data_IF_756775674816
#
_entry.id   IF_756775674816
#
_cell.length_a   1.000
_cell.length_b   1.000
_cell.length_c   1.000
_cell.angle_alpha   90.00
_cell.angle_beta   90.00
_cell.angle_gamma   90.00
#
_symmetry.space_group_name_H-M   'P 1'
#
loop_
_entity.id
_entity.type
_entity.pdbx_description
1 polymer ?
#
# COMPACT_ATOMS: atom_id res chain seq x y z
N UNK A 1 28.19 -26.72 60.73
CA UNK A 1 28.54 -25.73 59.64
C UNK A 1 26.95 -24.64 59.12
N UNK A 2 26.72 -24.15 59.23
CA UNK A 2 25.60 -23.58 58.57
C UNK A 2 25.80 -23.23 57.77
N UNK A 3 25.24 -23.28 56.27
CA UNK A 3 24.88 -22.67 54.75
C UNK A 3 24.20 -21.86 55.28
N UNK A 4 24.33 -20.43 55.38
CA UNK A 4 23.84 -19.09 55.58
C UNK A 4 22.93 -19.22 53.30
N UNK A 5 21.72 -18.81 53.37
CA UNK A 5 21.16 -18.74 52.12
C UNK A 5 21.28 -17.26 51.69
N UNK A 6 21.73 -17.10 50.28
CA UNK A 6 21.65 -16.31 49.92
C UNK A 6 20.30 -15.97 49.10
N UNK A 7 19.24 -15.00 49.91
CA UNK A 7 18.31 -14.65 49.15
C UNK A 7 18.50 -14.05 48.34
N UNK A 8 17.92 -14.17 46.82
CA UNK A 8 17.89 -13.01 46.03
C UNK A 8 17.29 -11.94 46.45
N UNK A 9 17.02 -11.00 46.40
CA UNK A 9 16.90 -9.86 46.19
C UNK A 9 16.73 -9.23 44.85
N UNK A 10 15.34 -10.06 44.39
CA UNK A 10 14.45 -9.29 43.28
C UNK A 10 13.47 -8.10 43.43
N UNK A 11 14.21 -7.12 43.33
CA UNK A 11 14.03 -6.39 43.60
C UNK A 11 12.65 -5.70 42.52
N UNK A 12 12.02 -4.83 43.42
CA UNK A 12 10.63 -4.80 42.69
C UNK A 12 10.78 -3.78 41.41
N UNK A 13 11.08 -3.96 40.49
CA UNK A 13 11.04 -3.56 39.14
C UNK A 13 9.58 -3.07 39.03
N UNK A 14 10.00 -1.84 39.44
CA UNK A 14 8.34 -1.05 38.98
C UNK A 14 8.07 -1.27 37.66
N UNK A 15 7.42 -2.03 37.28
CA UNK A 15 6.82 -2.08 35.52
C UNK A 15 6.71 -1.05 35.14
N UNK A 16 7.08 0.02 34.51
CA UNK A 16 7.01 1.07 34.11
C UNK A 16 6.08 0.62 32.21
N UNK A 17 4.91 1.35 32.35
CA UNK A 17 4.34 1.19 31.70
C UNK A 17 4.88 1.05 29.89
N UNK A 18 4.59 0.23 29.47
CA UNK A 18 5.23 -0.24 27.84
C UNK A 18 5.56 0.55 27.11
N UNK A 19 6.10 1.30 26.17
CA UNK A 19 5.85 2.57 24.87
C UNK A 19 4.70 2.09 23.58
N UNK A 20 3.82 2.82 24.50
CA UNK A 20 2.62 2.85 23.24
C UNK A 20 3.35 3.36 22.16
N UNK A 21 2.70 2.19 20.85
CA UNK A 21 2.86 3.25 19.09
C UNK A 21 1.53 2.76 18.97
N UNK A 22 0.98 3.66 18.11
CA UNK A 22 -0.23 3.82 17.23
C UNK A 22 -0.08 3.71 16.13
N UNK A 23 -0.49 2.96 15.52
CA UNK A 23 -0.39 3.18 14.07
C UNK A 23 -1.88 3.31 13.06
N UNK A 24 -1.64 4.24 12.30
CA UNK A 24 -3.75 4.38 11.83
C UNK A 24 -2.97 3.93 10.29
N UNK A 25 -4.45 2.97 9.75
CA UNK A 25 -3.70 2.61 8.53
C UNK A 25 -2.78 1.02 8.65
N UNK A 26 -3.02 0.50 7.87
CA UNK A 26 -2.69 -1.11 8.01
C UNK A 26 -2.59 -1.86 6.18
N UNK A 27 -2.62 -1.01 5.69
CA UNK A 27 -1.81 -1.04 3.93
C UNK A 27 -0.38 -1.27 4.40
N UNK A 28 0.48 -0.82 3.13
CA UNK A 28 1.56 -1.70 2.87
C UNK A 28 2.73 -0.64 3.93
N UNK A 29 2.18 0.47 3.65
CA UNK A 29 3.28 1.02 4.77
C UNK A 29 2.93 0.82 6.42
N UNK A 30 1.92 0.61 7.03
CA UNK A 30 1.23 0.44 8.06
C UNK A 30 1.42 -0.76 8.71
N UNK A 31 1.36 -2.02 7.88
CA UNK A 31 1.41 -2.88 7.80
C UNK A 31 3.17 -3.65 8.11
N UNK A 32 4.20 -2.52 6.86
CA UNK A 32 5.63 -2.73 7.38
C UNK A 32 5.83 -2.12 8.59
N UNK A 33 5.14 -1.10 9.28
CA UNK A 33 5.89 -0.59 10.21
C UNK A 33 5.53 -1.09 11.41
N UNK A 34 4.02 -1.98 11.56
CA UNK A 34 3.76 -3.04 12.66
C UNK A 34 4.82 -3.61 12.75
N UNK A 35 5.36 -4.46 11.39
CA UNK A 35 5.67 -6.11 11.54
C UNK A 35 7.28 -5.59 12.10
N UNK A 36 7.97 -4.49 11.29
CA UNK A 36 9.13 -4.05 11.61
C UNK A 36 9.24 -3.66 12.77
N UNK A 37 8.30 -2.68 13.69
CA UNK A 37 8.45 -2.23 14.87
C UNK A 37 8.48 -3.66 15.80
N UNK A 38 7.62 -5.10 15.71
CA UNK A 38 7.19 -6.04 16.56
C UNK A 38 8.90 -6.55 16.92
N UNK A 39 9.32 -6.87 15.57
CA UNK A 39 10.48 -7.98 15.34
C UNK A 39 11.31 -6.95 15.81
N UNK A 40 11.68 -5.63 16.60
CA UNK A 40 12.87 -4.74 16.72
C UNK A 40 12.49 -5.19 18.23
N UNK A 41 11.49 -4.88 18.40
CA UNK A 41 11.30 -5.11 20.16
C UNK A 41 11.61 -5.98 20.70
N UNK A 42 11.49 -7.19 19.76
CA UNK A 42 11.56 -8.86 20.36
C UNK A 42 13.57 -9.03 20.19
N UNK A 43 14.06 -8.31 19.42
CA UNK A 43 15.25 -8.02 19.65
C UNK A 43 15.61 -8.84 18.28
N UNK A 44 14.59 -9.01 17.26
CA UNK A 44 15.25 -9.34 16.15
C UNK A 44 15.58 -8.56 14.90
N UNK A 45 16.49 -8.52 13.96
CA UNK A 45 17.12 -7.77 13.00
C UNK A 45 16.48 -7.87 11.36
N UNK A 46 16.06 -6.66 10.74
CA UNK A 46 15.34 -6.91 9.57
C UNK A 46 15.99 -6.52 8.72
N UNK A 47 15.92 -7.07 7.75
CA UNK A 47 17.51 -6.44 6.16
C UNK A 47 16.31 -4.84 6.13
N UNK A 48 17.27 -3.79 5.89
CA UNK A 48 16.38 -2.87 5.49
C UNK A 48 17.25 -2.55 4.09
N UNK A 49 16.36 -1.79 3.44
CA UNK A 49 16.66 -1.34 1.86
C UNK A 49 17.85 -0.08 2.10
N UNK A 50 17.58 0.63 3.35
CA UNK A 50 18.46 2.08 3.65
C UNK A 50 19.49 1.43 5.06
N UNK A 51 20.66 1.99 5.14
CA UNK A 51 21.77 2.11 6.37
C UNK A 51 20.43 2.61 7.24
N UNK A 52 20.71 1.80 8.46
CA UNK A 52 19.83 1.90 9.64
C UNK A 52 20.67 1.12 11.06
N UNK A 53 20.37 1.68 12.27
CA UNK A 53 20.69 0.77 12.88
C UNK A 53 20.46 -0.43 12.96
N UNK A 54 21.18 -1.24 13.99
CA UNK A 54 21.21 -2.85 14.18
C UNK A 54 20.61 -3.15 15.30
N UNK A 55 19.38 -3.74 15.36
CA UNK A 55 18.48 -4.12 16.75
C UNK A 55 18.56 -5.46 17.16
N UNK A 56 20.11 -6.42 16.65
CA UNK A 56 19.78 -7.83 16.90
C UNK A 56 20.37 -8.10 18.67
N UNK A 57 19.69 -8.24 19.00
CA UNK A 57 19.48 -8.60 20.41
C UNK A 57 19.62 -7.47 21.46
N UNK A 58 19.19 -6.42 20.66
CA UNK A 58 18.71 -5.29 21.50
C UNK A 58 16.95 -5.18 21.45
N UNK A 59 16.57 -5.17 23.04
CA UNK A 59 14.99 -4.47 23.73
C UNK A 59 15.13 -3.85 24.65
N UNK A 60 14.26 -2.93 24.08
CA UNK A 60 14.00 -1.96 25.23
C UNK A 60 13.37 -2.33 26.77
N UNK A 61 13.33 -1.77 27.90
CA UNK A 61 13.53 -1.89 28.93
C UNK A 61 12.28 -2.12 29.33
N UNK A 62 11.27 -1.43 29.08
CA UNK A 62 9.89 -1.16 29.55
C UNK A 62 9.00 -1.82 28.19
N UNK A 63 9.46 -2.17 27.05
CA UNK A 63 8.87 -2.56 26.11
C UNK A 63 7.92 -1.59 25.05
N UNK A 64 7.66 -2.72 24.46
CA UNK A 64 6.63 -1.59 23.41
C UNK A 64 5.44 -2.54 23.00
N UNK A 65 4.30 -1.74 22.89
CA UNK A 65 2.96 -2.20 22.85
C UNK A 65 2.11 -1.56 21.58
N UNK A 66 2.07 -2.24 20.70
CA UNK A 66 1.56 -1.78 19.43
C UNK A 66 -0.11 -1.92 18.64
N UNK A 67 -0.49 -0.66 18.89
CA UNK A 67 -2.43 -0.50 18.37
C UNK A 67 -2.13 -0.22 17.02
N UNK A 68 -2.83 -0.88 16.14
CA UNK A 68 -3.18 -0.31 15.04
C UNK A 68 -4.62 -0.40 14.53
N UNK A 69 -5.21 0.97 13.87
CA UNK A 69 -6.71 1.33 13.64
C UNK A 69 -6.70 1.04 12.48
N UNK A 70 -7.48 0.49 11.90
CA UNK A 70 -7.61 0.45 10.06
C UNK A 70 -9.05 -0.29 10.09
N UNK A 71 -10.05 0.48 9.22
CA UNK A 71 -11.61 0.58 8.80
C UNK A 71 -11.61 -1.08 8.03
N UNK A 72 -10.70 -1.89 7.39
CA UNK A 72 -10.46 -2.98 7.22
C UNK A 72 -10.11 -4.03 8.00
N UNK A 73 -10.98 -5.00 7.76
CA UNK A 73 -10.60 -5.98 8.89
C UNK A 73 -9.43 -7.13 8.00
N UNK A 74 -8.64 -6.41 7.37
CA UNK A 74 -7.39 -7.17 6.36
C UNK A 74 -6.52 -6.53 5.59
N UNK A 75 -5.73 -6.82 4.76
CA UNK A 75 -4.61 -6.26 4.05
C UNK A 75 -5.07 -6.51 2.84
N UNK A 76 -5.58 -5.59 1.96
CA UNK A 76 -5.77 -5.27 0.73
C UNK A 76 -4.60 -5.22 -0.57
N UNK A 77 -4.63 -6.15 -1.16
CA UNK A 77 -3.31 -5.36 -2.44
C UNK A 77 -3.71 -4.61 -3.47
N UNK A 78 -3.96 -3.79 -3.41
CA UNK A 78 -4.52 -2.36 -3.92
C UNK A 78 -3.88 -2.59 -5.45
N UNK A 79 -2.52 -2.85 -5.24
CA UNK A 79 -1.82 -3.07 -7.15
C UNK A 79 -2.83 -3.83 -7.49
N UNK A 80 -3.11 -4.86 -7.06
CA UNK A 80 -4.06 -6.10 -7.87
C UNK A 80 -5.15 -6.27 -7.56
N UNK A 81 -6.40 -4.53 -7.57
CA UNK A 81 -7.11 -4.53 -7.72
C UNK A 81 -8.08 -4.98 -9.05
N UNK A 82 -7.24 -4.48 -9.91
CA UNK A 82 -7.53 -4.90 -11.31
C UNK A 82 -7.80 -6.64 -11.47
N UNK A 83 -6.94 -7.13 -10.96
CA UNK A 83 -7.20 -8.58 -10.92
C UNK A 83 -8.54 -9.35 -10.07
N UNK A 84 -8.51 -8.13 -9.06
CA UNK A 84 -9.65 -8.41 -7.80
C UNK A 84 -11.15 -8.75 -8.50
N UNK A 85 -11.23 -7.75 -9.28
CA UNK A 85 -12.20 -6.88 -9.80
C UNK A 85 -12.62 -7.43 -11.03
N UNK A 86 -11.66 -8.15 -11.77
CA UNK A 86 -11.81 -8.36 -13.38
C UNK A 86 -12.45 -10.09 -13.48
N UNK A 87 -11.45 -11.00 -12.32
CA UNK A 87 -11.57 -12.24 -12.29
C UNK A 87 -11.76 -12.88 -10.73
N UNK A 88 -12.58 -13.74 -11.13
CA UNK A 88 -13.13 -14.59 -9.79
C UNK A 88 -11.86 -15.13 -9.52
N UNK A 89 -11.01 -15.35 -10.18
CA UNK A 89 -9.54 -16.43 -9.95
C UNK A 89 -8.86 -15.89 -8.74
N UNK A 90 -8.69 -14.31 -8.95
CA UNK A 90 -8.09 -13.84 -7.58
C UNK A 90 -8.79 -13.20 -6.57
N UNK A 91 -10.43 -12.93 -6.63
CA UNK A 91 -10.72 -12.18 -5.79
C UNK A 91 -10.05 -12.35 -4.57
N UNK A 92 -10.63 -13.54 -4.06
CA UNK A 92 -10.79 -14.38 -2.80
C UNK A 92 -9.33 -13.98 -2.47
N UNK A 93 -7.79 -14.15 -2.94
CA UNK A 93 -6.27 -14.11 -2.79
C UNK A 93 -6.03 -12.60 -2.72
N UNK A 94 -6.32 -11.70 -3.03
CA UNK A 94 -6.16 -10.26 -2.98
C UNK A 94 -6.26 -9.51 -1.54
N UNK A 95 -7.17 -9.98 -0.69
CA UNK A 95 -7.45 -9.80 0.66
C UNK A 95 -6.89 -11.11 1.84
N UNK A 96 -6.02 -10.61 2.79
CA UNK A 96 -5.55 -11.44 4.01
C UNK A 96 -5.95 -10.70 4.72
N UNK A 97 -7.05 -11.64 5.73
CA UNK A 97 -7.33 -10.98 7.42
C UNK A 97 -6.21 -11.15 8.27
N UNK A 98 -6.32 -9.67 8.70
CA UNK A 98 -5.49 -9.62 9.92
C UNK A 98 -5.29 -11.02 10.99
N UNK A 99 -6.46 -11.24 11.50
CA UNK A 99 -6.78 -12.45 12.32
C UNK A 99 -6.12 -13.73 11.54
N UNK A 100 -5.82 -13.96 10.48
CA UNK A 100 -5.37 -14.88 9.47
C UNK A 100 -3.81 -15.26 9.78
N UNK A 101 -3.36 -13.57 9.58
CA UNK A 101 -1.71 -13.95 9.56
C UNK A 101 -1.11 -13.60 11.15
N UNK A 102 -0.58 -15.03 11.36
CA UNK A 102 -0.26 -15.34 12.28
C UNK A 102 1.37 -15.08 12.95
N UNK A 103 1.80 -13.93 12.09
CA UNK A 103 3.13 -13.51 12.30
C UNK A 103 2.77 -12.04 13.40
N UNK A 104 1.77 -11.48 12.77
CA UNK A 104 0.72 -10.54 13.93
C UNK A 104 -0.12 -11.04 14.71
N UNK A 105 0.39 -12.20 15.04
CA UNK A 105 -1.00 -12.32 16.86
C UNK A 105 0.37 -12.80 17.73
N UNK A 106 0.41 -11.59 18.33
CA UNK A 106 1.36 -11.51 19.65
C UNK A 106 0.70 -10.70 20.50
N UNK A 107 0.82 -10.70 21.72
CA UNK A 107 0.25 -10.02 22.82
C UNK A 107 0.28 -8.56 22.90
N UNK A 108 1.68 -7.83 22.57
CA UNK A 108 1.42 -6.44 22.05
C UNK A 108 1.31 -6.20 20.75
N UNK A 109 0.69 -6.64 20.20
CA UNK A 109 0.16 -6.13 18.90
C UNK A 109 -1.75 -6.08 19.02
N UNK A 110 -1.91 -4.91 18.56
CA UNK A 110 -3.40 -5.09 18.99
C UNK A 110 -4.34 -4.74 17.62
N UNK A 111 -5.22 -5.18 16.83
CA UNK A 111 -5.71 -4.91 16.01
C UNK A 111 -7.18 -3.89 16.40
N UNK A 112 -7.92 -2.69 15.84
CA UNK A 112 -8.89 -2.56 16.11
C UNK A 112 -9.75 -2.33 14.66
N UNK A 113 -10.87 -2.56 14.21
CA UNK A 113 -11.29 -2.65 13.81
C UNK A 113 -12.35 -1.29 13.25
N UNK A 114 -12.37 0.09 12.85
CA UNK A 114 -12.70 1.21 13.40
C UNK A 114 -11.96 2.09 12.33
N UNK A 115 -12.38 3.40 12.41
CA UNK A 115 -11.83 4.59 11.57
C UNK A 115 -11.72 5.51 12.79
N UNK A 116 -10.36 5.96 12.47
CA UNK A 116 -10.02 7.27 13.29
C UNK A 116 -10.58 8.53 13.10
N UNK A 117 -10.87 9.05 13.78
CA UNK A 117 -12.19 10.64 13.96
C UNK A 117 -11.32 11.70 14.00
N UNK A 118 -10.51 11.53 14.87
CA UNK A 118 -9.45 13.02 15.38
C UNK A 118 -8.18 12.56 15.96
N UNK A 119 -6.79 13.02 15.88
CA UNK A 119 -5.79 13.15 16.18
C UNK A 119 -5.63 14.58 16.93
N UNK A 120 -5.35 14.33 17.96
CA UNK A 120 -4.78 15.38 19.33
C UNK A 120 -3.33 15.04 19.56
N UNK A 121 -2.55 16.27 18.85
CA UNK A 121 -0.79 15.71 18.85
C UNK A 121 -0.27 16.02 20.36
N UNK A 122 -1.41 17.26 20.95
CA UNK A 122 -0.74 18.02 22.60
C UNK A 122 -1.03 16.88 23.65
N UNK A 123 -2.30 16.63 23.72
CA UNK A 123 -2.24 14.97 24.68
C UNK A 123 -1.88 13.59 23.90
N UNK A 124 -1.62 13.76 22.36
CA UNK A 124 -1.26 12.33 22.52
C UNK A 124 -2.18 11.44 22.08
N UNK A 125 -3.29 11.83 21.99
CA UNK A 125 -4.87 10.86 21.73
C UNK A 125 -5.16 10.82 20.27
N UNK A 126 -5.80 9.47 20.08
CA UNK A 126 -6.44 9.42 18.85
C UNK A 126 -8.09 9.32 19.46
N UNK A 127 -8.67 10.14 18.56
CA UNK A 127 -10.27 9.58 19.09
C UNK A 127 -11.01 8.50 17.67
N UNK A 128 -11.40 7.12 17.55
CA UNK A 128 -11.49 6.49 17.09
C UNK A 128 -13.16 6.18 17.23
N UNK A 129 -13.78 5.38 16.04
CA UNK A 129 -15.41 4.59 15.85
C UNK A 129 -15.21 3.38 15.89
N UNK A 130 -14.98 2.01 16.47
CA UNK A 130 -15.81 0.91 15.81
C UNK A 130 -16.79 0.37 15.20
N UNK A 131 -16.61 -0.65 14.32
CA UNK A 131 -17.83 -0.99 13.25
C UNK A 131 -19.05 -0.69 13.79
N UNK A 132 -19.50 -0.81 15.02
CA UNK A 132 -20.33 -0.20 15.72
C UNK A 132 -21.10 0.76 15.60
N UNK A 133 -20.33 1.77 15.76
CA UNK A 133 -20.41 3.82 15.65
C UNK A 133 -19.92 3.79 16.97
N UNK A 134 -19.53 3.23 18.13
CA UNK A 134 -19.02 3.15 19.27
C UNK A 134 -17.25 4.47 19.31
N UNK A 135 -17.48 5.72 19.80
CA UNK A 135 -16.83 5.88 19.99
C UNK A 135 -15.51 5.59 21.21
N UNK A 136 -14.43 5.91 21.21
CA UNK A 136 -13.42 5.43 21.81
C UNK A 136 -12.27 6.53 21.39
N UNK A 137 -11.25 5.97 22.67
CA UNK A 137 -10.01 6.95 22.69
C UNK A 137 -8.70 5.77 22.76
N UNK A 138 -7.73 6.30 22.30
CA UNK A 138 -6.43 5.47 21.93
C UNK A 138 -5.05 6.37 22.28
N UNK A 139 -4.87 6.34 23.65
CA UNK A 139 -3.90 7.41 24.10
C UNK A 139 -2.32 6.48 23.50
N UNK A 140 -1.59 7.20 23.29
CA UNK A 140 -0.14 6.41 22.30
C UNK A 140 1.03 7.64 23.04
N UNK A 141 2.19 6.98 22.83
CA UNK A 141 3.63 7.82 22.92
C UNK A 141 3.97 8.15 21.36
N UNK A 142 3.95 7.22 20.64
CA UNK A 142 4.23 7.73 19.33
C UNK A 142 3.42 7.16 17.57
N UNK A 143 3.52 7.91 17.18
CA UNK A 143 1.99 7.82 15.83
C UNK A 143 2.66 7.59 14.86
N UNK A 144 2.44 6.48 13.82
CA UNK A 144 2.61 6.87 12.24
C UNK A 144 1.00 6.79 11.82
N UNK A 145 1.18 7.84 10.68
CA UNK A 145 -0.12 7.93 10.10
C UNK A 145 0.40 7.28 8.15
N UNK A 146 -0.89 6.39 8.19
CA UNK A 146 -0.40 5.37 6.88
C UNK A 146 -1.57 4.97 6.25
N UNK A 147 -2.45 5.97 6.08
CA UNK A 147 -3.81 6.18 6.11
C UNK A 147 -4.06 6.02 4.49
N UNK A 148 -2.40 6.35 3.55
CA UNK A 148 -2.92 6.81 2.74
C UNK A 148 -3.78 7.64 1.46
N UNK A 149 -4.46 7.34 0.42
CA UNK A 149 -5.13 8.27 0.17
C UNK A 149 -7.05 7.47 0.01
N UNK A 150 -7.68 8.26 0.41
CA UNK A 150 -9.06 7.56 -0.15
C UNK A 150 -9.37 7.73 -1.94
N UNK A 151 -8.98 6.18 -2.30
CA UNK A 151 -9.27 6.13 -3.47
C UNK A 151 -10.80 5.76 -3.76
N UNK A 152 -11.30 5.82 -5.02
CA UNK A 152 -12.89 5.11 -5.14
C UNK A 152 -12.43 3.84 -6.02
N UNK A 153 -13.60 2.83 -5.81
CA UNK A 153 -13.90 1.66 -6.15
C UNK A 153 -13.70 2.06 -7.60
N UNK A 154 -13.58 1.27 -8.75
CA UNK A 154 -12.93 -0.25 -8.37
C UNK A 154 -11.46 -0.07 -8.02
N UNK A 155 -10.66 1.46 -7.92
CA UNK A 155 -8.84 0.92 -7.31
C UNK A 155 -8.83 0.54 -6.04
N UNK A 156 -9.78 0.57 -5.20
CA UNK A 156 -10.13 0.16 -3.52
C UNK A 156 -11.03 -0.54 -3.56
N UNK A 157 -11.05 -1.54 -2.56
CA UNK A 157 -12.74 -2.02 -1.91
C UNK A 157 -13.52 -0.74 -1.69
N UNK A 158 -14.93 -0.42 -1.49
CA UNK A 158 -15.98 0.35 -0.45
C UNK A 158 -16.07 -0.09 0.71
N UNK A 159 -15.45 -1.44 1.06
CA UNK A 159 -16.41 -2.34 1.95
C UNK A 159 -14.86 -2.28 3.32
N UNK A 160 -15.52 -2.82 4.38
CA UNK A 160 -14.82 -2.94 5.15
C UNK A 160 -14.74 -4.27 5.82
N UNK A 161 -15.25 -4.90 5.11
CA UNK A 161 -15.01 -6.94 5.25
C UNK A 161 -14.62 -7.32 4.29
N UNK A 162 -14.08 -8.73 4.30
CA UNK A 162 -13.99 -9.77 3.45
C UNK A 162 -15.07 -10.24 2.44
N UNK A 163 -15.69 -10.79 3.38
CA UNK A 163 -17.58 -10.97 3.51
C UNK A 163 -18.06 -9.42 2.09
N UNK A 164 -17.72 -8.54 2.65
CA UNK A 164 -18.54 -7.91 1.60
C UNK A 164 -17.86 -7.22 0.59
N UNK A 165 -16.58 -7.15 0.84
CA UNK A 165 -15.26 -7.03 -0.72
C UNK A 165 -15.81 -8.38 -1.74
N UNK A 166 -16.20 -9.43 -1.17
CA UNK A 166 -16.30 -10.45 -1.91
C UNK A 166 -17.47 -10.13 -2.99
N UNK A 167 -18.23 -10.11 -1.84
CA UNK A 167 -19.85 -9.16 -2.55
C UNK A 167 -19.73 -8.37 -3.90
N UNK A 168 -19.08 -7.61 -3.42
CA UNK A 168 -18.89 -5.96 -4.44
C UNK A 168 -17.49 -6.36 -5.75
N UNK A 169 -16.93 -7.52 -5.26
CA UNK A 169 -16.13 -7.96 -6.28
C UNK A 169 -17.10 -9.16 -7.26
N UNK A 170 -17.88 -9.62 -6.46
CA UNK A 170 -18.43 -10.66 -7.54
C UNK A 170 -19.39 -9.67 -8.85
N UNK A 171 -20.20 -8.58 -7.94
CA UNK A 171 -21.29 -8.01 -8.59
C UNK A 171 -20.63 -6.84 -10.14
N UNK A 172 -19.63 -6.85 -9.37
CA UNK A 172 -18.58 -5.85 -10.53
C UNK A 172 -17.93 -6.87 -11.68
N UNK A 173 -17.94 -7.87 -11.48
CA UNK A 173 -17.24 -8.88 -12.39
C UNK A 173 -18.46 -9.25 -13.12
N UNK A 174 -19.61 -9.28 -12.57
CA UNK A 174 -20.84 -9.70 -13.38
C UNK A 174 -21.29 -8.55 -14.37
N UNK A 175 -21.13 -7.07 -13.81
CA UNK A 175 -21.07 -6.00 -14.48
C UNK A 175 -20.68 -6.15 -16.02
N UNK A 176 -18.83 -6.13 -15.97
CA UNK A 176 -18.13 -6.72 -16.47
C UNK A 176 -19.03 -8.23 -17.87
N UNK A 177 -19.04 -8.98 -17.17
CA UNK A 177 -19.25 -9.62 -18.47
C UNK A 177 -20.95 -10.04 -18.71
N UNK A 178 -21.98 -9.28 -18.31
CA UNK A 178 -23.14 -9.89 -18.18
C UNK A 178 -24.17 -10.75 -17.28
N UNK A 179 -23.02 -11.26 -16.25
CA UNK A 179 -23.42 -12.12 -15.64
C UNK A 179 -23.27 -13.43 -15.92
N UNK A 180 -22.57 -13.97 -16.98
CA UNK A 180 -22.24 -15.22 -17.29
C UNK A 180 -20.56 -15.16 -18.07
N UNK A 181 -19.73 -15.23 -17.50
CA UNK A 181 -18.07 -15.32 -18.49
C UNK A 181 -17.88 -15.58 -19.78
N UNK A 182 -18.78 -16.70 -20.19
CA UNK A 182 -18.53 -17.75 -21.04
C UNK A 182 -19.51 -16.98 -22.07
N UNK A 183 -20.86 -15.94 -21.99
CA UNK A 183 -21.15 -15.04 -23.19
C UNK A 183 -21.31 -14.04 -23.01
N UNK A 184 -19.97 -13.64 -22.60
CA UNK A 184 -19.57 -12.22 -23.19
C UNK A 184 -18.87 -11.77 -24.28
N UNK A 185 -19.51 -12.12 -25.05
CA UNK A 185 -19.13 -11.87 -26.54
C UNK A 185 -19.95 -10.57 -27.17
N UNK A 186 -18.83 -9.82 -27.43
CA UNK A 186 -19.69 -8.92 -28.16
C UNK A 186 -20.21 -7.76 -27.07
N UNK A 187 -19.90 -8.03 -25.90
CA UNK A 187 -20.00 -6.87 -24.67
C UNK A 187 -19.32 -6.18 -25.08
N UNK A 188 -19.79 -4.40 -24.83
CA UNK A 188 -18.93 -3.43 -24.67
C UNK A 188 -18.34 -2.68 -23.49
N UNK A 189 -17.78 -2.96 -22.64
CA UNK A 189 -16.69 -2.65 -21.74
C UNK A 189 -16.13 -0.69 -22.38
N UNK A 190 -16.23 0.57 -21.62
CA UNK A 190 -15.89 1.65 -21.78
C UNK A 190 -15.23 2.14 -20.17
N UNK A 191 -13.71 1.88 -20.50
CA UNK A 191 -12.60 2.80 -19.28
C UNK A 191 -12.57 4.07 -19.61
N UNK A 192 -12.56 5.09 -18.50
CA UNK A 192 -12.65 6.48 -18.94
C UNK A 192 -11.20 7.00 -17.94
N UNK A 193 -10.96 7.92 -18.47
CA UNK A 193 -9.41 7.86 -17.43
C UNK A 193 -8.08 6.54 -17.77
N UNK A 194 -7.46 7.38 -18.59
CA UNK A 194 -5.89 6.75 -18.77
C UNK A 194 -4.80 6.48 -17.90
N UNK A 195 -5.17 7.16 -16.82
CA UNK A 195 -3.97 7.04 -15.98
C UNK A 195 -3.72 5.33 -15.59
N UNK A 196 -2.65 5.33 -14.36
CA UNK A 196 -2.28 3.91 -14.49
C UNK A 196 -3.55 2.69 -14.27
N UNK A 197 -4.09 3.27 -12.58
CA UNK A 197 -5.86 2.42 -12.81
C UNK A 197 -6.49 1.94 -14.24
N UNK A 198 -6.79 2.99 -14.70
CA UNK A 198 -7.90 2.76 -15.87
C UNK A 198 -6.64 2.13 -17.27
N UNK A 199 -5.68 2.01 -16.99
CA UNK A 199 -4.93 1.30 -18.24
C UNK A 199 -5.17 -0.23 -17.61
N UNK A 200 -4.38 -0.13 -16.34
CA UNK A 200 -4.35 -1.92 -16.03
C UNK A 200 -5.72 -2.73 -15.72
N UNK A 201 -7.15 -1.97 -15.71
CA UNK A 201 -8.35 -2.35 -16.20
C UNK A 201 -9.00 -2.54 -16.98
N UNK A 202 -8.29 -1.67 -18.17
CA UNK A 202 -8.71 -1.84 -19.84
C UNK A 202 -8.40 -2.99 -20.62
N UNK A 203 -6.38 -3.14 -19.80
CA UNK A 203 -5.75 -4.10 -20.32
C UNK A 203 -6.11 -6.30 -19.73
N UNK A 204 -6.45 -5.59 -18.52
CA UNK A 204 -6.54 -6.87 -17.69
C UNK A 204 -8.02 -7.26 -18.52
N UNK A 205 -8.98 -6.42 -18.38
CA UNK A 205 -10.53 -7.14 -18.95
C UNK A 205 -10.40 -7.86 -20.23
N UNK A 206 -9.23 -6.87 -20.78
CA UNK A 206 -8.91 -8.09 -22.51
C UNK A 206 -8.03 -9.12 -22.23
N UNK A 207 -7.16 -9.25 -21.59
CA UNK A 207 -6.76 -10.53 -21.05
C UNK A 207 -7.58 -11.62 -20.78
N UNK A 208 -8.31 -11.20 -19.60
CA UNK A 208 -9.28 -12.50 -19.20
C UNK A 208 -10.67 -12.54 -20.14
N UNK A 209 -10.53 -11.80 -20.70
CA UNK A 209 -12.30 -11.33 -21.68
C UNK A 209 -12.10 -11.29 -22.71
N UNK A 210 -11.40 -11.86 -23.65
CA UNK A 210 -10.49 -11.07 -25.28
C UNK A 210 -11.47 -10.73 -26.13
N UNK A 211 -12.72 -11.67 -26.05
CA UNK A 211 -14.12 -11.42 -26.57
C UNK A 211 -15.04 -10.25 -26.60
N UNK A 212 -14.76 -9.57 -25.61
CA UNK A 212 -15.20 -7.85 -24.62
C UNK A 212 -14.49 -6.80 -25.59
N UNK A 213 -15.22 -6.18 -26.54
CA UNK A 213 -15.08 -4.97 -26.63
C UNK A 213 -14.30 -4.26 -25.97
N UNK A 214 -13.17 -3.75 -25.58
CA UNK A 214 -13.05 -2.62 -24.65
C UNK A 214 -12.36 -1.70 -25.29
N UNK A 215 -13.04 -0.55 -24.88
CA UNK A 215 -12.14 1.03 -25.36
C UNK A 215 -12.10 1.95 -24.14
N UNK A 216 -10.29 2.50 -23.88
CA UNK A 216 -10.55 3.63 -22.83
C UNK A 216 -9.87 4.79 -23.48
N UNK A 217 -11.24 5.08 -23.06
CA UNK A 217 -11.08 7.01 -23.57
C UNK A 217 -10.39 8.07 -22.55
N UNK A 218 -9.69 8.85 -23.08
CA UNK A 218 -8.98 9.77 -21.87
C UNK A 218 -9.38 11.45 -22.49
N UNK A 219 -9.37 12.26 -21.44
CA UNK A 219 -9.12 13.72 -21.79
C UNK A 219 -8.12 13.99 -22.69
N UNK A 220 -6.75 13.81 -22.65
CA UNK A 220 -5.50 14.03 -22.76
C UNK A 220 -5.14 13.14 -23.95
N UNK A 221 -4.17 13.52 -24.86
CA UNK A 221 -3.76 13.54 -26.15
C UNK A 221 -2.22 11.96 -25.49
N UNK A 222 -2.33 11.53 -24.21
CA UNK A 222 -1.20 10.74 -23.87
C UNK A 222 -1.83 10.09 -22.85
N UNK A 223 -1.61 8.53 -22.95
CA UNK A 223 -1.93 7.81 -21.38
C UNK A 223 -1.24 8.15 -20.13
N UNK A 224 -0.88 7.83 -18.85
CA UNK A 224 -0.51 8.58 -18.13
C UNK A 224 0.21 10.16 -17.67
N UNK A 225 -1.02 10.65 -18.41
CA UNK A 225 -0.85 12.26 -18.96
C UNK A 225 -0.22 12.97 -17.60
N UNK A 226 -0.51 12.55 -16.30
CA UNK A 226 -0.66 12.99 -14.95
C UNK A 226 0.45 12.69 -14.02
N UNK A 227 1.48 11.50 -14.48
CA UNK A 227 2.14 11.30 -13.86
C UNK A 227 3.63 12.04 -14.75
N UNK A 228 4.77 12.17 -14.08
CA UNK A 228 6.01 12.87 -14.14
C UNK A 228 6.87 12.15 -14.99
N UNK A 229 6.53 11.11 -16.25
CA UNK A 229 6.89 10.14 -16.70
C UNK A 229 7.56 10.89 -18.29
N UNK A 230 8.72 10.73 -18.58
CA UNK A 230 8.98 11.46 -20.23
C UNK A 230 8.18 10.47 -21.07
N UNK A 231 7.76 10.98 -22.33
CA UNK A 231 6.77 10.91 -23.79
C UNK A 231 6.78 9.53 -24.13
N UNK A 232 8.14 8.82 -23.98
CA UNK A 232 8.69 7.75 -24.53
C UNK A 232 7.94 6.52 -24.02
N UNK A 233 8.02 6.46 -22.47
CA UNK A 233 7.11 5.90 -21.83
C UNK A 233 6.06 5.78 -22.25
N UNK A 234 5.32 6.84 -21.70
CA UNK A 234 3.96 6.73 -22.02
C UNK A 234 3.46 6.39 -23.38
N UNK A 235 4.38 6.85 -24.27
CA UNK A 235 3.63 6.36 -26.00
C UNK A 235 4.17 4.60 -25.96
N UNK A 236 5.23 4.19 -25.15
CA UNK A 236 4.95 2.71 -24.91
C UNK A 236 4.30 2.10 -24.35
N UNK A 237 3.62 2.70 -23.25
CA UNK A 237 2.36 2.32 -22.59
C UNK A 237 1.00 2.44 -23.40
N UNK A 238 0.78 2.99 -24.25
CA UNK A 238 -0.07 3.36 -25.58
C UNK A 238 0.51 1.78 -26.70
N UNK A 239 1.44 1.96 -27.13
CA UNK A 239 1.48 0.65 -27.86
C UNK A 239 1.22 -0.74 -27.35
N UNK A 240 1.57 -1.10 -26.13
CA UNK A 240 1.05 -1.98 -24.67
C UNK A 240 -0.31 -2.64 -24.88
N UNK A 241 -0.88 -1.08 -24.92
CA UNK A 241 -2.17 -1.11 -25.05
C UNK A 241 -2.80 -2.02 -25.84
N UNK A 242 -2.39 -1.01 -27.02
CA UNK A 242 -2.77 -1.56 -28.62
C UNK A 242 -2.91 -2.77 -28.64
N UNK A 243 -1.77 -3.21 -28.63
CA UNK A 243 -1.16 -4.63 -28.54
C UNK A 243 -1.64 -6.00 -28.15
N UNK A 244 -2.70 -5.56 -26.73
CA UNK A 244 -3.79 -5.89 -26.00
C UNK A 244 -4.95 -6.12 -26.45
N UNK A 245 -5.51 -5.17 -27.45
CA UNK A 245 -6.64 -5.36 -28.26
C UNK A 245 -7.46 -4.00 -27.52
N UNK A 246 -6.70 -2.82 -26.53
CA UNK A 246 -7.81 -2.13 -26.71
C UNK A 246 -7.90 -0.90 -27.37
N UNK A 247 -9.02 -0.48 -27.52
CA UNK A 247 -9.37 0.53 -28.52
C UNK A 247 -9.11 1.92 -27.70
N UNK A 248 -8.39 2.85 -28.59
CA UNK A 248 -7.98 4.08 -27.37
C UNK A 248 -8.39 5.16 -28.12
N UNK A 249 -9.53 6.06 -26.97
CA UNK A 249 -10.25 7.10 -27.61
C UNK A 249 -8.89 8.36 -26.79
N UNK A 250 -8.34 9.18 -27.73
CA UNK A 250 -7.28 9.51 -26.84
C UNK A 250 -8.17 11.26 -27.09
N UNK A 251 -7.46 12.38 -26.30
CA UNK A 251 -7.96 13.21 -26.83
C UNK A 251 -9.12 14.08 -26.59
N UNK A 252 -10.19 13.35 -26.26
CA UNK A 252 -11.75 13.38 -25.92
C UNK A 252 -11.95 13.49 -24.56
N UNK A 253 -12.83 14.26 -23.86
CA UNK A 253 -13.43 14.33 -22.80
C UNK A 253 -14.56 13.28 -22.49
N UNK A 254 -15.34 12.64 -22.31
CA UNK A 254 -16.20 11.81 -22.11
C UNK A 254 -17.47 12.68 -21.46
N UNK A 255 -18.70 12.39 -21.56
CA UNK A 255 -19.83 12.56 -20.75
C UNK A 255 -20.79 10.75 -21.01
N UNK A 256 -21.24 10.78 -19.60
CA UNK A 256 -21.74 9.52 -19.68
C UNK A 256 -22.95 9.70 -19.09
N UNK A 257 -23.92 8.95 -19.97
CA UNK A 257 -25.54 8.83 -19.85
C UNK A 257 -25.71 7.49 -19.76
N UNK A 258 -26.27 6.86 -18.92
CA UNK A 258 -27.16 5.96 -18.40
C UNK A 258 -28.56 5.53 -19.27
N UNK A 259 -29.02 4.79 -19.77
CA UNK A 259 -29.95 4.68 -20.65
C UNK A 259 -31.28 4.13 -20.15
N UNK A 260 -32.44 3.76 -20.17
CA UNK A 260 -33.62 2.89 -19.15
C UNK A 260 -33.15 1.51 -19.60
N UNK A 261 -32.47 1.07 -21.04
CA UNK A 261 -32.44 0.03 -21.13
C UNK A 261 -30.97 -0.97 -19.89
N UNK A 262 -30.79 -0.38 -19.30
CA UNK A 262 -29.33 -0.22 -18.29
C UNK A 262 -28.28 -0.38 -19.26
N UNK A 263 -28.66 0.00 -20.23
CA UNK A 263 -26.81 0.31 -21.26
C UNK A 263 -26.29 2.31 -21.10
N UNK A 264 -24.91 2.68 -21.80
CA UNK A 264 -24.90 3.44 -21.20
C UNK A 264 -24.58 4.13 -22.51
N UNK A 265 -24.50 5.99 -22.44
CA UNK A 265 -24.27 6.19 -24.09
C UNK A 265 -22.68 7.33 -23.34
N UNK A 266 -21.35 7.01 -24.03
CA UNK A 266 -20.54 7.72 -24.13
C UNK A 266 -20.53 8.66 -25.49
N UNK A 267 -20.74 9.99 -24.80
CA UNK A 267 -20.43 11.17 -25.77
C UNK A 267 -19.05 11.48 -25.48
N UNK A 268 -18.02 11.68 -26.83
CA UNK A 268 -16.97 12.22 -26.80
C UNK A 268 -17.45 14.22 -27.38
N UNK A 269 -15.98 14.73 -26.79
CA UNK A 269 -15.89 16.01 -26.90
C UNK A 269 -15.96 16.29 -28.04
N UNK A 270 -16.16 15.07 -29.50
CA UNK A 270 -15.61 15.60 -30.90
C UNK A 270 -17.34 15.35 -31.19
N UNK A 271 -18.14 15.22 -30.36
CA UNK A 271 -19.57 14.71 -30.51
C UNK A 271 -20.04 13.44 -31.27
N UNK A 272 -18.71 12.14 -31.12
CA UNK A 272 -19.10 10.68 -31.51
C UNK A 272 -19.14 10.72 -30.32
N UNK A 273 -20.49 8.95 -30.31
CA UNK A 273 -20.58 8.54 -29.26
C UNK A 273 -20.57 7.02 -29.61
N UNK A 274 -20.40 6.52 -28.19
CA UNK A 274 -20.11 4.93 -27.95
C UNK A 274 -21.20 4.75 -27.04
N UNK A 275 -21.42 3.57 -27.70
CA UNK A 275 -22.66 2.53 -26.58
C UNK A 275 -22.02 1.67 -26.05
N UNK A 276 -21.82 1.64 -24.59
CA UNK A 276 -21.32 0.48 -23.83
C UNK A 276 -22.19 -0.26 -22.80
N UNK A 277 -21.95 -1.59 -22.61
CA UNK A 277 -22.74 -2.36 -21.62
C UNK A 277 -22.67 -2.35 -20.34
N UNK A 278 -21.16 -1.39 -19.94
CA UNK A 278 -20.57 -1.19 -18.70
C UNK A 278 -19.55 0.04 -19.01
N UNK A 279 -19.52 0.74 -18.05
CA UNK A 279 -18.45 1.64 -18.29
C UNK A 279 -17.67 1.55 -16.44
N UNK A 280 -16.54 2.13 -16.38
CA UNK A 280 -15.63 2.08 -15.61
C UNK A 280 -14.61 3.44 -15.56
N UNK A 281 -15.53 4.40 -14.38
CA UNK A 281 -15.09 5.52 -14.47
C UNK A 281 -13.27 5.83 -13.02
N UNK A 282 -12.47 5.73 -14.16
CA UNK A 282 -10.92 5.56 -13.40
C UNK A 282 -10.79 7.06 -13.16
N UNK A 283 -11.43 8.20 -13.37
CA UNK A 283 -10.97 9.99 -13.63
C UNK A 283 -10.89 10.61 -12.05
N UNK A 284 -11.44 9.80 -11.14
CA UNK A 284 -11.24 10.05 -9.97
C UNK A 284 -10.02 10.13 -9.05
N UNK A 285 -9.16 11.28 -9.22
CA UNK A 285 -8.05 11.21 -8.06
C UNK A 285 -7.94 10.83 -7.10
N UNK A 286 -7.51 10.10 -6.10
CA UNK A 286 -7.39 10.17 -4.37
C UNK A 286 -7.01 11.10 -3.77
N UNK A 287 -7.30 11.55 -2.55
CA UNK A 287 -7.34 12.21 -1.84
C UNK A 287 -6.42 12.33 -0.35
N UNK A 288 -5.80 12.53 0.00
CA UNK A 288 -4.85 12.21 1.53
C UNK A 288 -5.84 11.91 2.60
N UNK A 289 -5.46 11.56 3.67
CA UNK A 289 -6.61 10.82 4.12
C UNK A 289 -6.62 11.89 5.81
N UNK A 290 -6.48 13.05 5.41
CA UNK A 290 -5.47 14.02 6.92
C UNK A 290 -7.09 15.09 7.43
N UNK A 291 -7.88 14.41 7.17
CA UNK A 291 -9.11 15.42 7.75
C UNK A 291 -8.84 15.04 9.20
N UNK A 292 -8.51 14.13 9.81
CA UNK A 292 -8.50 13.65 11.16
C UNK A 292 -7.02 14.50 11.99
N UNK A 293 -6.27 15.25 11.57
CA UNK A 293 -5.14 15.74 11.39
C UNK A 293 -5.12 17.61 11.86
N UNK A 294 -4.38 17.86 12.61
CA UNK A 294 -4.25 19.70 12.37
C UNK A 294 -3.79 20.15 11.14
N UNK A 295 -4.78 21.10 10.39
CA UNK A 295 -4.15 21.86 9.54
C UNK A 295 -2.64 22.30 8.68
N UNK A 296 -1.92 22.53 10.21
CA UNK A 296 -0.67 23.12 10.33
C UNK A 296 0.55 22.10 10.09
N UNK A 297 0.19 20.69 9.91
CA UNK A 297 0.82 19.47 9.51
C UNK A 297 0.87 19.44 8.19
N UNK A 298 -0.19 19.92 7.38
CA UNK A 298 -0.81 19.84 6.12
C UNK A 298 0.20 20.70 5.16
N UNK A 299 0.77 19.87 3.84
CA UNK A 299 0.60 21.14 2.58
C UNK A 299 -0.39 22.02 1.79
N UNK A 300 -0.31 22.16 0.74
CA UNK A 300 -1.54 22.68 0.12
C UNK A 300 -2.54 21.36 -0.30
N UNK A 301 -1.65 20.50 -0.62
CA UNK A 301 -2.55 18.93 -1.38
C UNK A 301 -3.04 18.77 -0.81
N UNK A 302 -3.16 19.02 0.85
CA UNK A 302 -3.52 17.93 1.94
C UNK A 302 -2.96 17.01 2.53
N UNK A 303 -1.56 17.07 2.29
CA UNK A 303 -0.38 15.80 2.21
C UNK A 303 -0.01 16.15 3.53
N UNK A 304 1.05 15.47 4.58
CA UNK A 304 1.98 15.54 5.79
C UNK A 304 2.50 16.09 5.46
N UNK A 305 3.76 17.04 5.97
CA UNK A 305 4.94 17.46 5.92
C UNK A 305 5.88 16.50 6.95
N UNK A 306 6.30 16.14 6.27
CA UNK A 306 7.64 14.83 7.25
C UNK A 306 8.88 15.37 6.64
N UNK A 307 9.83 15.50 7.68
CA UNK A 307 11.36 15.49 7.33
C UNK A 307 12.04 14.23 6.47
N UNK A 308 13.06 14.18 5.92
CA UNK A 308 13.89 12.56 5.64
C UNK A 308 13.47 11.17 6.73
N UNK A 309 13.43 11.27 7.99
CA UNK A 309 13.35 10.84 8.70
C UNK A 309 12.00 10.23 8.85
N UNK A 310 10.94 10.71 7.79
CA UNK A 310 9.63 10.33 7.84
C UNK A 310 8.93 11.33 9.17
N UNK A 311 9.69 11.80 10.79
CA UNK A 311 9.13 12.20 11.40
C UNK A 311 7.91 13.68 10.85
N UNK A 312 7.19 14.17 11.36
CA UNK A 312 6.59 15.64 10.89
C UNK A 312 7.08 16.68 11.32
N UNK A 313 6.77 17.38 10.12
CA UNK A 313 7.78 18.89 10.60
C UNK A 313 7.41 19.65 12.03
N UNK A 314 7.97 20.37 12.37
CA UNK A 314 8.15 21.08 13.35
C UNK A 314 7.09 22.16 13.79
N UNK A 315 5.85 21.57 12.97
CA UNK A 315 4.78 22.82 12.76
C UNK A 315 3.32 22.58 14.34
N UNK A 316 3.66 21.30 14.65
CA UNK A 316 2.49 20.95 15.47
C UNK A 316 3.58 20.63 17.16
N UNK A 317 2.43 20.43 17.93
CA UNK A 317 2.93 19.75 19.33
C UNK A 317 3.01 18.75 19.00
N UNK A 318 4.84 18.20 19.75
CA UNK A 318 5.09 16.84 19.95
C UNK A 318 5.21 16.12 18.52
N UNK A 319 6.10 17.11 17.34
CA UNK A 319 5.81 16.61 16.05
C UNK A 319 7.11 15.47 15.93
N UNK A 320 7.85 15.41 16.86
CA UNK A 320 8.91 14.16 16.79
C UNK A 320 8.68 13.15 17.31
N UNK A 321 7.70 12.87 17.90
CA UNK A 321 6.65 11.94 17.88
C UNK A 321 5.43 10.88 16.93
N UNK A 322 5.49 11.80 15.75
CA UNK A 322 4.61 11.70 14.82
C UNK A 322 5.18 11.41 13.51
N UNK A 323 5.22 9.86 13.06
CA UNK A 323 5.63 9.89 11.47
C UNK A 323 4.53 9.69 10.50
N UNK A 324 5.06 10.05 9.45
CA UNK A 324 3.99 9.84 8.15
C UNK A 324 4.72 9.04 7.36
N UNK A 325 3.74 7.90 6.44
CA UNK A 325 4.35 6.99 5.85
C UNK A 325 3.41 6.69 4.63
N UNK A 326 4.08 6.11 2.95
CA UNK A 326 3.19 6.33 1.92
C UNK A 326 2.56 6.82 1.47
N UNK A 327 1.42 7.00 0.87
CA UNK A 327 1.04 7.91 0.26
C UNK A 327 0.04 9.20 0.73
N UNK A 328 0.18 9.42 1.88
CA UNK A 328 -0.76 10.38 2.95
C UNK A 328 0.17 11.62 3.33
N UNK A 329 1.99 11.44 2.49
CA UNK A 329 2.94 12.38 3.07
C UNK A 329 3.50 13.37 1.63
N UNK A 330 3.66 14.07 1.71
CA UNK A 330 4.91 15.39 0.92
C UNK A 330 5.83 13.88 0.62
N UNK A 331 6.04 13.46 -0.72
CA UNK A 331 7.06 13.22 -1.18
C UNK A 331 7.65 13.12 -1.91
N UNK A 332 8.88 12.90 -2.66
CA UNK A 332 9.08 12.86 -4.12
C UNK A 332 8.62 11.94 -4.92
N UNK A 333 8.75 11.42 -6.08
CA UNK A 333 8.34 10.14 -7.01
C UNK A 333 7.32 10.14 -7.28
N UNK A 334 7.02 9.03 -7.87
CA UNK A 334 5.60 8.52 -8.00
C UNK A 334 5.22 7.65 -7.20
N UNK A 335 4.12 7.99 -6.16
CA UNK A 335 3.55 7.01 -5.16
C UNK A 335 3.32 5.66 -5.73
N UNK A 336 3.63 4.77 -4.56
CA UNK A 336 3.61 3.28 -5.30
C UNK A 336 3.63 2.39 -3.81
N UNK A 337 3.03 0.86 -3.81
CA UNK A 337 3.14 0.31 -2.64
C UNK A 337 4.72 0.20 -2.09
N UNK A 338 5.54 0.04 -2.99
CA UNK A 338 7.18 -0.61 -2.41
C UNK A 338 7.41 0.39 -1.93
N UNK A 339 7.61 1.92 -2.30
CA UNK A 339 7.96 3.24 -1.48
C UNK A 339 7.63 3.03 -0.11
N UNK A 340 5.99 2.83 -0.15
CA UNK A 340 5.04 2.93 1.27
C UNK A 340 5.57 1.59 2.36
N UNK A 341 6.08 0.74 1.64
CA UNK A 341 6.58 -0.53 2.59
C UNK A 341 7.88 -0.41 3.17
N UNK A 342 8.85 0.83 2.41
CA UNK A 342 10.21 0.97 2.60
C UNK A 342 10.28 2.24 3.50
N UNK A 343 9.11 3.22 3.60
CA UNK A 343 8.79 3.98 4.39
C UNK A 343 8.32 3.18 5.68
N UNK A 344 7.62 2.53 6.05
CA UNK A 344 7.08 1.80 7.12
C UNK A 344 7.76 1.22 7.65
N UNK A 345 9.06 0.12 7.14
CA UNK A 345 10.24 0.10 7.64
C UNK A 345 11.07 1.50 8.44
N UNK A 346 11.05 1.94 8.03
CA UNK A 346 12.30 3.36 8.11
C UNK A 346 11.78 4.14 9.34
N UNK A 347 10.35 4.48 9.40
CA UNK A 347 9.23 4.81 10.33
C UNK A 347 9.76 3.77 11.83
N UNK A 348 9.29 2.54 11.65
CA UNK A 348 9.40 1.61 12.73
C UNK A 348 10.82 1.75 13.19
N UNK A 349 11.79 1.62 12.18
CA UNK A 349 13.58 2.01 12.88
C UNK A 349 14.13 2.93 13.34
N UNK A 350 12.96 4.00 13.09
CA UNK A 350 13.52 5.76 13.39
C UNK A 350 12.33 5.57 15.08
N UNK A 351 11.23 5.10 15.25
CA UNK A 351 10.86 4.51 16.49
C UNK A 351 11.54 3.98 17.60
N UNK A 352 12.32 3.26 16.85
CA UNK A 352 12.80 2.33 17.96
C UNK A 352 13.98 2.90 18.72
N UNK A 353 14.66 3.52 17.40
CA UNK A 353 15.91 4.33 18.22
C UNK A 353 15.49 5.21 19.57
N UNK A 354 14.58 6.03 18.92
CA UNK A 354 14.08 7.08 20.05
C UNK A 354 13.33 6.29 21.50
N UNK A 355 12.91 4.94 21.56
CA UNK A 355 12.21 4.29 22.06
C UNK A 355 13.76 3.61 23.30
N UNK A 356 14.51 3.25 22.24
CA UNK A 356 16.16 2.92 22.75
C UNK A 356 16.82 4.13 23.60
N UNK A 357 16.59 5.30 22.68
CA UNK A 357 17.78 6.44 23.41
C UNK A 357 17.09 7.01 24.26
N UNK A 358 15.65 6.92 24.46
CA UNK A 358 14.93 7.45 25.76
C UNK A 358 15.05 6.68 27.31
N UNK A 359 15.96 5.65 26.75
CA UNK A 359 16.75 4.20 28.12
C UNK A 359 17.80 4.88 28.23
N UNK A 360 18.55 5.02 27.11
CA UNK A 360 19.96 5.30 27.75
C UNK A 360 20.24 6.20 28.79
N UNK A 361 21.48 6.60 29.35
CA UNK A 361 21.84 7.13 30.31
C UNK A 361 22.39 8.37 29.26
N UNK A 362 22.51 9.66 29.32
CA UNK A 362 22.92 10.79 28.96
C UNK A 362 24.28 10.71 28.14
N UNK A 363 25.25 9.71 28.68
CA UNK A 363 26.61 9.78 27.92
C UNK A 363 26.96 8.55 27.11
N UNK A 364 25.73 8.06 26.44
CA UNK A 364 25.63 6.81 26.12
C UNK A 364 25.71 7.50 24.30
N UNK A 365 25.79 6.41 23.45
CA UNK A 365 26.04 6.58 21.86
C UNK A 365 24.71 6.09 21.85
N UNK A 366 24.03 7.80 20.80
CA UNK A 366 22.50 7.50 20.34
C UNK A 366 22.30 6.79 19.52
N UNK A 367 21.32 5.84 19.10
CA UNK A 367 20.96 5.58 17.80
C UNK A 367 20.21 6.65 17.22
N UNK A 368 21.21 6.23 15.91
CA UNK A 368 20.82 7.66 14.53
C UNK A 368 19.59 7.08 14.00
N UNK A 369 18.70 8.18 13.31
CA UNK A 369 17.42 7.60 12.63
C UNK A 369 18.07 7.46 11.13
N UNK A 370 17.62 6.58 10.71
CA UNK A 370 17.06 6.30 9.05
C UNK A 370 17.06 7.57 8.53
N UNK A 371 17.47 8.09 7.51
CA UNK A 371 17.27 9.07 6.93
C UNK A 371 16.93 9.01 4.75
N UNK A 372 15.76 8.79 4.65
CA UNK A 372 15.56 8.64 2.76
C UNK A 372 15.90 9.61 2.13
N UNK A 373 16.55 9.19 1.25
CA UNK A 373 16.30 10.43 0.25
C UNK A 373 15.54 11.00 -0.36
N UNK A 374 15.28 11.70 -1.45
CA UNK A 374 14.75 11.78 -1.94
C UNK A 374 14.85 10.66 -3.60
N UNK A 375 13.65 10.66 -4.03
CA UNK A 375 13.04 9.28 -4.70
C UNK A 375 12.77 9.89 -6.09
N UNK A 376 13.11 9.51 -7.35
CA UNK A 376 12.86 10.00 -8.58
C UNK A 376 11.56 9.22 -9.04
N UNK A 377 11.19 9.58 -10.36
CA UNK A 377 9.66 9.12 -10.96
C UNK A 377 10.12 7.61 -11.48
N UNK A 378 9.72 6.34 -10.87
CA UNK A 378 10.04 5.12 -11.51
C UNK A 378 8.22 4.56 -11.40
N UNK A 379 8.19 3.52 -12.19
CA UNK A 379 6.68 3.38 -12.04
C UNK A 379 7.06 1.44 -12.94
N UNK A 380 6.44 1.06 -12.57
CA UNK A 380 5.74 -0.65 -13.09
C UNK A 380 4.44 -0.35 -13.43
N UNK A 381 3.72 -0.82 -14.32
CA UNK A 381 2.41 -0.77 -14.66
C UNK A 381 2.56 -2.30 -15.73
N UNK A 382 1.45 -2.56 -15.21
CA UNK A 382 0.68 -3.84 -15.68
C UNK A 382 -0.41 -3.46 -17.30
N UNK A 383 0.04 -4.12 -18.66
CA UNK A 383 -0.58 -4.05 -19.09
C UNK A 383 -0.96 -5.54 -19.75
N UNK A 384 -1.95 -6.33 -19.40
CA UNK A 384 -2.20 -7.65 -19.35
C UNK A 384 -1.03 -8.59 -19.47
N UNK A 385 -0.92 -9.10 -20.35
CA UNK A 385 0.26 -10.31 -20.05
C UNK A 385 1.72 -9.22 -20.19
N UNK A 386 1.79 -8.52 -19.92
CA UNK A 386 2.97 -7.51 -20.20
C UNK A 386 2.81 -6.74 -19.49
N UNK A 387 3.87 -6.60 -18.63
CA UNK A 387 4.05 -4.87 -18.23
C UNK A 387 5.35 -3.58 -18.73
N UNK A 388 5.30 -2.59 -18.15
CA UNK A 388 6.27 -1.92 -18.47
C UNK A 388 6.68 -1.55 -17.16
N UNK A 389 8.43 -1.48 -17.16
CA UNK A 389 8.85 -0.43 -16.19
C UNK A 389 9.84 0.53 -16.15
N UNK A 390 10.09 1.83 -15.80
CA UNK A 390 10.71 2.58 -15.91
C UNK A 390 11.59 3.24 -15.02
N UNK A 391 12.70 3.28 -14.60
CA UNK A 391 13.22 4.36 -13.70
C UNK A 391 14.59 5.12 -14.94
N UNK A 392 14.74 6.47 -14.13
CA UNK A 392 15.71 6.75 -14.94
C UNK A 392 17.21 6.63 -15.06
N UNK A 393 17.92 5.36 -14.60
CA UNK A 393 19.31 5.14 -14.85
C UNK A 393 19.14 3.53 -15.37
N UNK A 394 18.09 3.35 -15.42
CA UNK A 394 18.13 1.65 -16.43
C UNK A 394 17.06 2.13 -17.58
N UNK A 395 16.39 3.10 -17.56
CA UNK A 395 15.44 3.11 -18.95
C UNK A 395 13.97 2.36 -18.84
N UNK A 396 13.54 2.07 -20.13
CA UNK A 396 12.21 1.54 -20.42
C UNK A 396 12.55 -0.15 -20.41
N UNK A 397 11.86 -0.63 -19.46
CA UNK A 397 11.60 -2.11 -20.03
C UNK A 397 10.50 -2.64 -20.07
N UNK A 398 10.23 -3.28 -21.05
CA UNK A 398 8.69 -4.23 -21.03
C UNK A 398 8.47 -5.33 -21.40
N UNK A 399 7.47 -6.05 -21.36
CA UNK A 399 7.09 -7.35 -22.32
C UNK A 399 6.58 -8.56 -21.20
N UNK A 400 6.54 -9.83 -21.72
CA UNK A 400 6.42 -10.59 -21.27
C UNK A 400 7.12 -10.84 -19.63
N UNK A 401 8.26 -11.30 -20.19
CA UNK A 401 9.53 -12.05 -19.25
C UNK A 401 9.77 -10.60 -18.01
N UNK A 402 9.36 -9.22 -18.75
CA UNK A 402 9.14 -8.52 -17.47
C UNK A 402 8.31 -8.13 -16.54
N UNK A 403 7.20 -8.65 -16.88
CA UNK A 403 5.32 -9.04 -16.35
C UNK A 403 6.07 -10.28 -15.47
N UNK A 404 6.60 -11.33 -15.39
CA UNK A 404 7.26 -12.57 -14.99
C UNK A 404 8.38 -11.94 -13.88
N UNK A 405 8.87 -11.31 -13.96
CA UNK A 405 10.12 -11.03 -13.38
C UNK A 405 9.88 -9.85 -11.97
N UNK A 406 8.86 -8.58 -12.75
CA UNK A 406 8.35 -7.61 -11.57
C UNK A 406 7.17 -7.74 -10.63
N UNK A 407 6.24 -8.14 -11.79
CA UNK A 407 5.10 -8.64 -10.71
C UNK A 407 4.36 -10.03 -10.97
N UNK A 408 4.89 -11.27 -11.02
CA UNK A 408 4.84 -12.42 -10.94
C UNK A 408 3.12 -12.70 -12.05
N UNK A 409 2.12 -13.60 -11.34
CA UNK A 409 0.82 -13.84 -12.14
C UNK A 409 -0.16 -13.33 -11.12
N UNK A 410 0.57 -12.73 -9.66
CA UNK A 410 -0.80 -12.16 -8.75
C UNK A 410 -0.37 -10.40 -8.24
N UNK A 411 0.01 -9.42 -9.45
CA UNK A 411 0.88 -8.18 -9.57
C UNK A 411 1.19 -8.11 -8.29
N UNK A 412 2.27 -8.69 -7.75
CA UNK A 412 3.42 -8.60 -6.65
C UNK A 412 2.67 -9.09 -5.66
N UNK A 413 1.69 -9.43 -5.33
CA UNK A 413 1.73 -9.64 -3.76
C UNK A 413 2.50 -11.01 -3.52
N UNK A 414 2.10 -11.92 -3.84
CA UNK A 414 3.21 -12.94 -3.23
C UNK A 414 4.54 -12.76 -2.76
N UNK A 415 5.09 -11.52 -4.01
CA UNK A 415 6.73 -11.02 -3.56
C UNK A 415 6.50 -9.89 -1.96
N UNK A 416 5.60 -8.99 -2.39
CA UNK A 416 5.28 -8.46 -1.20
C UNK A 416 5.35 -8.74 0.22
N UNK A 417 4.26 -10.17 -0.10
CA UNK A 417 4.18 -10.87 1.59
C UNK A 417 5.40 -11.51 2.08
N UNK A 418 6.16 -12.56 1.03
CA UNK A 418 7.53 -12.64 1.01
C UNK A 418 8.44 -11.72 1.61
N UNK A 419 8.37 -10.33 1.23
CA UNK A 419 9.32 -9.05 1.70
C UNK A 419 8.75 -9.08 2.87
N UNK A 420 7.51 -8.99 3.11
CA UNK A 420 7.09 -8.95 5.05
C UNK A 420 7.50 -9.42 5.58
N UNK A 421 7.53 -10.87 5.40
CA UNK A 421 7.67 -12.35 6.06
C UNK A 421 6.16 -12.68 6.11
N UNK A 422 4.97 -11.90 5.56
CA UNK A 422 3.59 -13.01 6.01
C UNK A 422 3.49 -14.02 4.95
N UNK A 423 3.93 -15.11 5.41
CA UNK A 423 3.60 -16.54 5.03
C UNK A 423 2.31 -16.61 5.01
N UNK A 424 1.15 -17.25 4.41
CA UNK A 424 -0.11 -18.34 4.63
C UNK A 424 0.86 -19.31 5.07
N UNK A 425 0.14 -19.68 6.13
CA UNK A 425 0.21 -21.35 6.85
C UNK A 425 -1.38 -22.02 5.98
N UNK A 426 -0.86 -22.08 4.48
CA UNK A 426 -1.51 -23.32 3.63
C UNK A 426 -0.86 -24.28 4.30
N UNK A 427 -1.26 -25.12 4.86
CA UNK A 427 -0.44 -26.22 4.74
C UNK A 427 0.04 -26.83 3.74
N UNK A 428 1.43 -26.90 3.24
CA UNK A 428 1.54 -27.63 1.71
C UNK A 428 1.49 -28.78 2.05
N UNK A 429 0.35 -28.98 0.96
CA UNK A 429 0.25 -30.32 0.73
C UNK A 429 1.19 -30.29 -0.59
N UNK A 430 2.13 -31.64 -0.11
CA UNK A 430 4.01 -32.06 -0.75
C UNK A 430 3.33 -31.56 -2.17
N UNK A 431 4.54 -30.36 -2.57
CA UNK A 431 5.04 -29.94 -4.11
C UNK A 431 6.23 -29.67 -4.01
N UNK A 432 7.56 -29.70 -4.84
CA UNK A 432 8.78 -29.98 -4.40
C UNK A 432 9.54 -28.34 -4.81
N UNK A 433 9.60 -27.67 -3.96
CA UNK A 433 10.36 -25.86 -3.92
C UNK A 433 11.46 -26.30 -4.64
N UNK A 434 11.33 -25.59 -6.24
CA UNK A 434 12.12 -25.13 -6.80
C UNK A 434 12.89 -23.90 -6.48
N UNK A 435 13.84 -23.82 -5.30
CA UNK A 435 14.45 -22.78 -4.87
C UNK A 435 14.91 -21.27 -6.13
N UNK A 436 13.99 -20.50 -6.23
CA UNK A 436 14.12 -19.34 -7.12
C UNK A 436 15.09 -18.42 -6.30
N UNK A 437 16.16 -18.35 -5.98
CA UNK A 437 17.31 -18.04 -5.39
C UNK A 437 17.13 -16.59 -5.56
N UNK A 438 16.88 -16.03 -4.23
CA UNK A 438 17.01 -14.26 -3.59
C UNK A 438 17.78 -13.36 -4.54
N UNK A 439 18.14 -13.83 -4.99
CA UNK A 439 19.57 -12.77 -5.95
C UNK A 439 18.69 -12.24 -7.31
N UNK A 440 17.45 -12.81 -7.90
CA UNK A 440 16.84 -12.34 -8.62
C UNK A 440 16.47 -10.74 -8.39
N UNK A 441 15.54 -10.59 -7.19
CA UNK A 441 15.20 -8.90 -6.75
C UNK A 441 16.28 -8.08 -7.01
N UNK A 442 17.19 -8.29 -6.49
CA UNK A 442 18.79 -7.61 -6.63
C UNK A 442 19.29 -6.86 -7.77
N UNK A 443 18.62 -7.54 -9.14
CA UNK A 443 19.33 -7.40 -10.43
C UNK A 443 17.98 -6.63 -11.05
N UNK A 444 16.81 -6.42 -10.71
CA UNK A 444 15.90 -5.98 -11.51
C UNK A 444 15.34 -4.27 -10.67
N UNK A 445 16.41 -4.03 -10.40
CA UNK A 445 16.83 -2.69 -10.03
C UNK A 445 16.65 -2.00 -8.25
N UNK A 446 16.69 -2.87 -7.64
CA UNK A 446 17.29 -2.67 -6.10
C UNK A 446 18.31 -3.08 -5.59
N UNK A 447 19.44 -2.55 -6.28
CA UNK A 447 20.70 -2.73 -5.51
C UNK A 447 20.91 -2.04 -4.53
N UNK A 448 21.86 -2.42 -2.93
CA UNK A 448 22.03 -1.68 -2.43
C UNK A 448 23.08 -0.59 -2.96
N UNK A 449 23.33 0.26 -2.91
CA UNK A 449 24.32 1.49 -3.03
C UNK A 449 25.62 0.95 -1.96
N UNK A 450 26.14 1.02 -2.69
CA UNK A 450 27.90 0.22 -2.03
C UNK A 450 28.72 1.32 -2.07
N UNK A 451 28.84 1.48 -0.27
CA UNK A 451 29.51 3.17 -0.17
C UNK A 451 30.83 2.53 -1.09
N UNK A 452 31.45 3.65 -1.93
CA UNK A 452 32.52 3.80 -2.26
C UNK A 452 32.61 5.16 -1.92
N UNK A 453 33.90 5.66 -1.28
CA UNK A 453 34.42 6.97 -0.76
C UNK A 453 33.90 7.86 -1.16
#
# INVERSE_FOLDING_TARGET
MRLQGVTDTLGNLSLSNPHRVLIVGCAYGGISAAINLLDYSQGKARQSVYPGPDFQGVRSRRGVEITVIDERDGYFHSVGAPLAHVTPKYTSHMWKRFSHLNELKHPNLHFKHGSVKNINPEAKVAEWCDRNGKTQQQAYDYLVMATGLKRHFPAVPKSGSFEEYQTDSKAFISKITGGDPSKCEGRRVVVIGAGAVGVEFAAEIKQYYPQIDVTLVHSRSEVLSSEPLPSDVKERAKILLEEEGVKLALGNRATITELPNGQFTVTLANNETITADFVIDSTKKGTPTTDVLPTECLNEDKEIMVHQSLMFKDTIANSSSHFGVGDVIAWSGIKRAGSATVMGQAAAQNIYSDILNSELAPSSEQYIKTELPAWDAVIGLAVGKQCLTYDPKNGIKYGVEVMKGYFGEDLGWSANLKYLGLTDVVERADSPVEEVEATKMAEVGIKPVSAQA
#
